data_IF_863163890966
#
_entry.id   IF_863163890966
#
_cell.length_a   1.000
_cell.length_b   1.000
_cell.length_c   1.000
_cell.angle_alpha   90.00
_cell.angle_beta   90.00
_cell.angle_gamma   90.00
#
_symmetry.space_group_name_H-M   'P 1'
#
loop_
_entity.id
_entity.type
_entity.pdbx_description
1 polymer ?
#
# COMPACT_ATOMS: atom_id res chain seq x y z
N UNK A 1 -5.86 -1.77 -17.97
CA UNK A 1 -4.71 -1.06 -17.72
C UNK A 1 -4.06 -1.60 -16.51
N UNK A 2 -3.01 -2.04 -16.21
CA UNK A 2 -1.49 -2.19 -15.49
C UNK A 2 -1.02 -0.71 -14.51
N UNK A 3 -1.33 -0.57 -13.50
CA UNK A 3 -1.54 0.99 -13.11
C UNK A 3 0.23 0.61 -12.17
N UNK A 4 1.15 1.03 -12.99
CA UNK A 4 2.44 1.49 -11.91
C UNK A 4 2.75 2.68 -11.23
N UNK A 5 3.63 2.28 -10.53
CA UNK A 5 4.22 3.33 -9.54
C UNK A 5 5.40 3.22 -8.38
N UNK A 6 5.92 4.26 -8.69
CA UNK A 6 7.40 4.01 -7.83
C UNK A 6 7.20 4.00 -6.41
N UNK A 7 8.49 3.37 -5.12
CA UNK A 7 8.31 3.55 -3.50
C UNK A 7 7.73 4.92 -3.54
N UNK A 8 8.33 5.84 -3.95
CA UNK A 8 7.61 7.18 -3.60
C UNK A 8 6.24 7.49 -3.37
N UNK A 9 5.79 7.55 -4.52
CA UNK A 9 4.15 7.12 -5.21
C UNK A 9 3.56 6.42 -4.32
N UNK A 10 3.69 5.40 -4.12
CA UNK A 10 2.79 4.67 -3.12
C UNK A 10 3.37 4.34 -1.82
N UNK A 11 4.00 4.79 -0.72
CA UNK A 11 4.09 5.32 0.36
C UNK A 11 3.78 6.95 0.38
N UNK A 12 3.75 7.81 -0.58
CA UNK A 12 2.67 8.92 -0.39
C UNK A 12 1.23 8.83 -0.08
N UNK A 13 0.95 7.81 -1.75
CA UNK A 13 -0.47 7.77 -1.57
C UNK A 13 -0.91 6.92 -0.01
N UNK A 14 -0.25 6.06 0.55
CA UNK A 14 -0.60 4.95 1.61
C UNK A 14 -0.76 6.71 2.68
N UNK A 15 -0.29 7.18 3.13
CA UNK A 15 0.04 8.43 3.93
C UNK A 15 -0.82 9.43 3.93
N UNK A 16 -1.41 9.05 2.76
CA UNK A 16 -2.54 10.28 2.15
C UNK A 16 -3.68 9.37 2.77
N UNK A 17 -3.79 8.04 2.57
CA UNK A 17 -4.51 7.62 3.11
C UNK A 17 -4.97 6.95 5.30
N UNK A 18 -3.90 7.72 5.44
CA UNK A 18 -3.99 7.11 6.91
C UNK A 18 -3.37 6.07 7.39
N UNK A 19 -2.50 5.33 6.45
CA UNK A 19 -1.54 4.50 6.39
C UNK A 19 -0.93 5.04 7.24
N UNK A 20 0.17 4.13 8.27
CA UNK A 20 1.35 4.64 8.91
C UNK A 20 2.46 3.55 9.06
N UNK A 21 3.37 3.36 8.39
CA UNK A 21 4.33 3.05 8.77
C UNK A 21 4.93 2.20 10.29
N UNK A 22 5.16 1.21 10.47
CA UNK A 22 5.22 0.40 11.70
C UNK A 22 6.29 -0.39 11.76
N UNK A 23 7.76 0.58 12.02
CA UNK A 23 8.85 -0.11 12.51
C UNK A 23 9.90 -0.35 11.28
N UNK A 24 11.13 -0.42 11.18
CA UNK A 24 11.62 -0.76 10.09
C UNK A 24 11.08 -2.06 10.11
N UNK A 25 10.78 -2.83 9.22
CA UNK A 25 10.31 -4.37 9.01
C UNK A 25 11.71 -4.50 8.46
N UNK A 26 11.92 -5.83 8.93
CA UNK A 26 12.79 -6.60 8.88
C UNK A 26 13.01 -6.96 7.72
N UNK A 27 14.08 -6.74 7.35
CA UNK A 27 14.61 -6.94 5.40
C UNK A 27 14.03 -5.93 4.63
N UNK A 28 13.76 -6.45 3.18
CA UNK A 28 14.00 -5.39 2.34
C UNK A 28 12.42 -4.62 1.65
N UNK A 29 11.77 -4.66 3.22
CA UNK A 29 10.30 -4.40 3.21
C UNK A 29 10.10 -3.66 4.01
N UNK A 30 9.06 -2.36 3.81
CA UNK A 30 8.38 -1.39 4.97
C UNK A 30 6.94 -2.12 4.82
N UNK A 31 6.66 -1.97 6.68
CA UNK A 31 5.02 -2.67 6.69
C UNK A 31 4.32 -1.36 7.27
N UNK A 32 3.27 -1.48 5.94
CA UNK A 32 2.30 -0.05 6.24
C UNK A 32 0.63 -0.93 6.84
N UNK A 33 0.40 -0.11 8.39
CA UNK A 33 -1.05 -0.45 8.97
C UNK A 33 -1.57 0.06 8.34
N UNK A 34 -2.99 -0.70 8.61
CA UNK A 34 -4.33 -0.12 7.68
C UNK A 34 -4.70 0.83 9.12
N UNK A 35 -5.45 1.71 8.36
CA UNK A 35 -5.87 2.63 9.40
C UNK A 35 -7.65 2.37 9.72
N UNK A 36 -8.08 1.08 8.78
CA UNK A 36 -9.24 0.62 8.97
C UNK A 36 -9.09 -0.99 9.70
N UNK A 37 -9.74 -0.66 11.62
CA UNK A 37 -9.96 -1.57 12.15
C UNK A 37 -10.84 -2.81 11.45
N UNK A 38 -9.98 -4.02 12.08
CA UNK A 38 -10.49 -5.25 11.90
C UNK A 38 -9.98 -5.59 10.37
N UNK A 39 -9.48 -4.63 9.68
CA UNK A 39 -9.00 -4.96 8.53
C UNK A 39 -8.21 -6.78 8.10
N UNK A 40 -8.78 -7.10 7.25
CA UNK A 40 -7.86 -8.31 6.31
C UNK A 40 -7.85 -8.00 5.16
N UNK A 41 -6.74 -8.28 4.59
CA UNK A 41 -4.96 -8.20 5.87
C UNK A 41 -4.95 -6.71 6.50
N UNK A 42 -4.78 -7.18 7.57
CA UNK A 42 -4.27 -6.08 8.62
C UNK A 42 -2.92 -4.63 8.36
N UNK A 43 -2.36 -4.98 7.32
CA UNK A 43 -1.02 -4.28 6.95
C UNK A 43 -0.91 -5.09 5.16
N UNK A 44 -0.06 -3.88 4.69
CA UNK A 44 0.63 -3.83 3.79
C UNK A 44 1.83 -4.10 4.01
N UNK A 45 2.83 -4.39 2.64
CA UNK A 45 4.02 -4.18 2.76
C UNK A 45 4.22 -4.13 1.77
N UNK A 46 5.15 -3.22 1.71
CA UNK A 46 6.04 -2.04 0.37
C UNK A 46 7.50 -2.92 0.45
N UNK A 47 7.96 -3.24 -0.69
CA UNK A 47 9.40 -3.35 -0.79
C UNK A 47 10.09 -2.40 -1.29
N UNK A 48 11.45 -2.46 -0.68
CA UNK A 48 12.29 -1.06 -0.55
C UNK A 48 13.37 -0.95 -2.06
N UNK A 49 12.95 -2.00 -2.69
CA UNK A 49 13.51 -1.80 -3.90
C UNK A 49 13.08 -0.69 -4.86
N UNK A 50 14.25 -0.06 -5.65
CA UNK A 50 13.97 0.87 -6.61
C UNK A 50 12.79 0.94 -7.61
N UNK A 51 12.41 -0.72 -8.37
CA UNK A 51 11.47 -1.09 -9.00
C UNK A 51 10.45 -1.75 -8.10
N UNK A 52 9.25 -1.36 -7.95
CA UNK A 52 8.07 -2.46 -7.51
C UNK A 52 7.61 -3.16 -8.66
N UNK A 53 8.01 -4.58 -8.48
CA UNK A 53 7.27 -5.28 -9.25
C UNK A 53 5.63 -6.07 -9.17
N UNK A 54 4.95 -5.44 -8.04
CA UNK A 54 4.46 -5.94 -7.08
C UNK A 54 3.22 -5.56 -7.26
N UNK A 55 2.80 -3.97 -7.77
CA UNK A 55 1.96 -3.46 -8.02
C UNK A 55 0.70 -3.91 -7.83
N UNK A 56 0.53 -4.96 -8.75
CA UNK A 56 -0.98 -5.75 -8.62
C UNK A 56 -1.26 -6.23 -7.26
N UNK A 57 -0.38 -6.89 -6.60
CA UNK A 57 -0.40 -7.58 -5.09
C UNK A 57 -0.85 -6.43 -4.26
N UNK A 58 -0.22 -5.33 -4.18
CA UNK A 58 -0.41 -4.28 -3.58
C UNK A 58 -2.04 -3.22 -3.19
N UNK A 59 -2.58 -3.61 -5.19
CA UNK A 59 -3.37 -3.36 -5.53
C UNK A 59 -4.88 -3.94 -4.63
N UNK A 60 -4.14 -5.47 -5.13
CA UNK A 60 -5.46 -6.47 -4.09
C UNK A 60 -5.36 -6.77 -2.85
N UNK A 61 -4.15 -6.08 -1.86
CA UNK A 61 -4.31 -5.84 -0.44
C UNK A 61 -5.23 -5.09 -0.52
N UNK A 62 -5.03 -3.42 -0.56
CA UNK A 62 -5.86 -2.43 -0.58
C UNK A 62 -7.33 -2.64 -1.13
N UNK A 63 -7.66 -3.75 -2.02
CA UNK A 63 -9.25 -4.28 -2.27
C UNK A 63 -9.78 -5.07 -0.94
N UNK A 64 -9.02 -5.62 -1.11
CA UNK A 64 -9.38 -6.96 0.11
C UNK A 64 -9.54 -6.14 2.00
N UNK A 65 -8.67 -5.33 1.75
CA UNK A 65 -8.63 -4.11 3.10
C UNK A 65 -10.17 -2.97 3.38
N UNK A 66 -10.59 -2.64 2.33
CA UNK A 66 -11.50 -1.28 1.72
C UNK A 66 -12.29 -1.18 0.45
N UNK A 67 -12.02 -2.19 -0.21
CA UNK A 67 -12.94 -2.30 -1.56
C UNK A 67 -12.54 -1.78 -2.66
N UNK A 68 -13.09 -1.54 -3.85
CA UNK A 68 -12.95 -0.70 -4.48
C UNK A 68 -12.57 0.59 -4.33
N UNK A 69 -13.29 1.45 -3.15
CA UNK A 69 -13.00 2.60 -3.09
C UNK A 69 -11.51 2.96 -2.56
N UNK A 70 -11.51 2.17 -1.65
CA UNK A 70 -10.18 2.63 -0.88
C UNK A 70 -9.17 2.72 -2.65
N UNK A 71 -9.26 1.23 -2.95
CA UNK A 71 -8.34 1.46 -4.31
C UNK A 71 -8.24 2.85 -5.10
N UNK A 72 -9.27 3.04 -5.36
CA UNK A 72 -9.95 4.47 -6.00
C UNK A 72 -9.11 6.25 -5.78
N UNK A 73 -9.58 6.02 -4.11
CA UNK A 73 -8.44 6.85 -3.48
C UNK A 73 -7.00 6.86 -3.68
N UNK A 74 -6.53 5.43 -3.50
CA UNK A 74 -5.06 5.63 -3.65
C UNK A 74 -4.59 6.07 -5.06
N UNK A 75 -5.49 5.21 -6.34
CA UNK A 75 -5.34 5.62 -7.39
C UNK A 75 -4.97 7.11 -7.84
N UNK A 76 -6.07 8.04 -7.04
CA UNK A 76 -6.29 9.33 -7.06
C UNK A 76 -5.09 10.08 -6.41
N UNK A 77 -4.69 9.01 -5.75
CA UNK A 77 -2.62 10.07 -5.08
C UNK A 77 -1.77 9.28 -5.68
N UNK A 78 -1.96 8.97 -6.37
CA UNK A 78 -0.70 8.34 -7.46
C UNK A 78 0.50 9.52 -7.78
#
# INVERSE_FOLDING_TARGET
>A
MGITFNRKQCIHSLRKLGFFESGSGRGNHDKFISPIKNSNPPFIMVPRHKDIHCHGKILQQLKMMGGNELVDNFVKNL
#
